data_IF_758959416442
#
_entry.id   IF_758959416442
#
_cell.length_a   1.000
_cell.length_b   1.000
_cell.length_c   1.000
_cell.angle_alpha   90.00
_cell.angle_beta   90.00
_cell.angle_gamma   90.00
#
_symmetry.space_group_name_H-M   'P 1'
#
loop_
_entity.id
_entity.type
_entity.pdbx_description
1 polymer ?
#
# COMPACT_ATOMS: atom_id res chain seq x y z
N UNK A 1 22.38 2.71 -7.33
CA UNK A 1 23.10 2.85 -6.05
C UNK A 1 21.78 1.58 -5.05
N UNK A 2 22.89 1.48 -4.18
CA UNK A 2 22.55 -0.09 -3.30
C UNK A 2 21.58 0.74 -2.25
N UNK A 3 20.49 0.09 -1.57
CA UNK A 3 19.57 0.52 -0.72
C UNK A 3 20.04 -0.11 0.09
N UNK A 4 20.14 0.80 1.62
CA UNK A 4 19.91 0.19 2.99
C UNK A 4 19.07 0.49 3.90
N UNK A 5 18.83 -0.18 4.66
CA UNK A 5 18.27 -0.56 5.36
C UNK A 5 17.29 0.55 6.09
N UNK A 6 17.95 2.23 6.50
CA UNK A 6 17.55 3.30 6.63
C UNK A 6 16.77 4.07 5.44
N UNK A 7 17.08 3.42 4.45
CA UNK A 7 16.31 3.86 3.08
C UNK A 7 15.16 2.87 2.62
N UNK A 8 15.28 1.70 3.00
CA UNK A 8 13.94 0.80 2.60
C UNK A 8 12.96 1.23 3.75
N UNK A 9 13.17 1.44 5.10
CA UNK A 9 11.78 1.54 6.52
C UNK A 9 11.69 3.11 5.45
N UNK A 10 12.33 4.08 5.20
CA UNK A 10 11.47 5.39 4.80
C UNK A 10 10.44 5.10 3.46
N UNK A 11 10.97 4.27 2.70
CA UNK A 11 9.73 3.19 1.56
C UNK A 11 8.49 3.46 2.19
N UNK A 12 9.00 2.19 3.07
CA UNK A 12 8.19 1.61 3.62
C UNK A 12 6.97 2.18 4.88
N UNK A 13 8.00 2.84 5.63
CA UNK A 13 7.11 4.52 6.24
C UNK A 13 5.73 5.26 5.54
N UNK A 14 6.82 5.43 4.11
CA UNK A 14 5.93 6.53 2.99
C UNK A 14 4.80 5.43 2.40
N UNK A 15 5.10 3.92 2.11
CA UNK A 15 3.33 3.30 1.63
C UNK A 15 2.62 3.45 3.02
N UNK A 16 2.98 2.93 4.31
CA UNK A 16 2.24 2.74 5.07
C UNK A 16 1.37 4.33 5.56
N UNK A 17 2.34 5.23 5.29
CA UNK A 17 1.68 6.57 5.75
C UNK A 17 0.45 6.71 4.23
N UNK A 18 0.18 5.86 3.30
CA UNK A 18 -0.89 5.82 2.71
C UNK A 18 -2.41 5.54 2.80
N UNK A 19 -2.33 4.32 4.37
CA UNK A 19 -3.38 4.11 4.99
C UNK A 19 -4.83 4.61 4.82
N UNK A 20 -4.33 5.80 5.47
CA UNK A 20 -5.25 6.73 5.93
C UNK A 20 -6.34 7.63 4.75
N UNK A 21 -5.22 7.64 4.11
CA UNK A 21 -5.56 8.74 2.56
C UNK A 21 -6.66 7.69 1.73
N UNK A 22 -6.20 6.19 1.77
CA UNK A 22 -6.73 5.38 0.71
C UNK A 22 -7.65 4.88 1.13
N UNK A 23 -7.90 4.52 2.45
CA UNK A 23 -9.22 4.28 3.51
C UNK A 23 -10.29 5.42 3.24
N UNK A 24 -9.80 6.29 3.22
CA UNK A 24 -11.04 7.76 3.35
C UNK A 24 -11.11 7.61 1.23
N UNK A 25 -10.18 7.26 0.68
CA UNK A 25 -10.87 7.20 -0.99
C UNK A 25 -11.60 5.83 -0.84
N UNK A 26 -11.81 4.72 -0.57
CA UNK A 26 -12.57 3.71 -0.44
C UNK A 26 -13.49 3.88 0.08
N UNK A 27 -13.74 4.74 1.04
CA UNK A 27 -15.07 5.13 1.60
C UNK A 27 -15.97 5.88 0.60
N UNK A 28 -15.26 7.24 -0.29
CA UNK A 28 -16.01 8.09 -0.84
C UNK A 28 -15.85 6.85 -2.46
N UNK A 29 -15.24 6.56 -2.75
CA UNK A 29 -16.05 5.37 -3.75
C UNK A 29 -17.13 4.08 -3.18
N UNK A 30 -17.47 4.17 -1.97
CA UNK A 30 -18.34 2.98 -1.92
C UNK A 30 -19.49 3.90 -1.31
N UNK A 31 -19.55 5.01 -1.63
CA UNK A 31 -20.81 6.32 -1.60
C UNK A 31 -21.29 6.29 -2.68
N UNK A 32 -20.79 5.71 -3.56
CA UNK A 32 -21.24 6.32 -5.24
C UNK A 32 -21.94 5.00 -5.75
N UNK A 33 -23.76 5.79 -6.07
CA UNK A 33 -25.01 4.99 -6.22
C UNK A 33 -24.68 4.53 -7.50
N UNK A 34 -23.75 4.91 -8.72
CA UNK A 34 -23.94 4.22 -9.84
C UNK A 34 -22.65 2.88 -9.57
N UNK A 35 -23.33 1.72 -9.58
CA UNK A 35 -22.88 0.02 -9.32
C UNK A 35 -21.17 -0.21 -10.15
N UNK A 36 -21.58 0.38 -11.13
CA UNK A 36 -20.67 -0.67 -12.61
C UNK A 36 -19.27 0.96 -12.26
N UNK A 37 -19.42 2.08 -11.75
CA UNK A 37 -18.48 2.85 -11.87
C UNK A 37 -17.99 3.14 -10.88
N UNK A 38 -18.72 2.54 -9.23
CA UNK A 38 -18.36 2.32 -8.41
C UNK A 38 -17.02 0.75 -8.05
N UNK A 39 -17.72 0.00 -8.70
CA UNK A 39 -16.73 -1.55 -8.92
C UNK A 39 -15.27 -1.36 -9.62
N UNK A 40 -15.48 -0.22 -10.67
CA UNK A 40 -14.31 0.01 -11.24
C UNK A 40 -13.27 0.66 -10.35
N UNK A 41 -13.85 1.52 -9.82
CA UNK A 41 -13.32 2.14 -8.67
C UNK A 41 -12.26 1.91 -8.03
N UNK A 42 -13.26 0.82 -7.13
CA UNK A 42 -12.83 -0.17 -6.30
C UNK A 42 -11.54 -0.79 -6.87
N UNK A 43 -11.79 -1.16 -8.03
CA UNK A 43 -10.56 -2.07 -8.98
C UNK A 43 -9.60 -1.55 -8.72
N UNK A 44 -9.55 -0.59 -9.50
CA UNK A 44 -8.23 0.65 -9.80
C UNK A 44 -7.85 0.74 -7.74
N UNK A 45 -8.55 1.11 -6.78
CA UNK A 45 -8.23 1.18 -5.24
C UNK A 45 -7.24 0.14 -4.89
N UNK A 46 -8.25 -1.39 -5.00
CA UNK A 46 -7.42 -2.88 -4.89
C UNK A 46 -5.95 -2.72 -5.88
N UNK A 47 -5.73 -2.62 -7.00
CA UNK A 47 -4.63 -2.61 -7.55
C UNK A 47 -3.42 -1.54 -7.15
N UNK A 48 -3.44 -0.39 -7.02
CA UNK A 48 -2.58 0.62 -6.23
C UNK A 48 -2.09 -0.45 -4.43
N UNK A 49 -3.49 -0.78 -3.73
CA UNK A 49 -3.01 -1.29 -2.60
C UNK A 49 -2.25 -2.47 -2.77
N UNK A 50 -2.55 -2.99 -3.62
CA UNK A 50 -2.00 -4.07 -3.91
C UNK A 50 -0.44 -3.89 -4.55
N UNK A 51 -0.54 -3.29 -5.47
CA UNK A 51 1.48 -2.61 -5.68
C UNK A 51 2.36 -2.10 -4.84
N UNK A 52 1.45 -1.32 -3.18
CA UNK A 52 1.77 -0.88 -2.91
C UNK A 52 2.19 -2.14 -1.40
N UNK A 53 1.88 -2.84 -1.11
CA UNK A 53 1.64 -4.06 -0.64
C UNK A 53 2.75 -5.05 -1.18
N UNK A 54 2.81 -5.35 -2.52
CA UNK A 54 3.33 -6.84 -2.75
C UNK A 54 4.30 -6.40 -3.69
N UNK A 55 4.14 -5.41 -4.32
CA UNK A 55 5.36 -4.41 -5.20
C UNK A 55 6.53 -3.74 -4.24
N UNK A 56 6.20 -3.30 -3.65
CA UNK A 56 7.38 -2.50 -2.39
C UNK A 56 7.43 -3.36 -1.11
N UNK A 57 6.75 -2.94 -0.40
CA UNK A 57 6.70 -3.82 0.75
C UNK A 57 7.23 -5.29 1.23
N UNK A 58 6.86 -5.99 0.21
CA UNK A 58 7.17 -7.91 0.16
C UNK A 58 8.24 -7.96 0.06
N UNK A 59 9.14 -7.12 -1.21
CA UNK A 59 10.35 -7.18 -1.54
C UNK A 59 11.51 -6.56 -0.55
N UNK A 60 11.21 -6.10 0.08
CA UNK A 60 11.75 -4.46 1.12
C UNK A 60 11.96 -5.46 2.40
N UNK A 61 10.87 -6.26 2.66
CA UNK A 61 11.58 -7.09 3.75
C UNK A 61 12.10 -8.28 3.72
N UNK A 62 11.99 -8.51 2.45
CA UNK A 62 12.83 -9.59 1.96
C UNK A 62 14.04 -9.44 2.17
N UNK A 63 14.51 -8.20 1.88
CA UNK A 63 15.92 -8.07 1.82
C UNK A 63 16.18 -7.50 3.34
N UNK A 64 15.55 -6.85 4.17
CA UNK A 64 15.12 -6.59 5.27
C UNK A 64 14.38 -6.98 6.42
N UNK A 65 14.63 -8.57 6.68
CA UNK A 65 13.33 -9.09 7.15
C UNK A 65 13.03 -7.97 8.79
N UNK A 66 14.03 -7.66 9.23
CA UNK A 66 13.33 -6.84 10.53
C UNK A 66 13.06 -5.80 10.51
N UNK A 67 12.51 -5.20 9.23
CA UNK A 67 11.67 -4.09 8.86
C UNK A 67 10.24 -4.90 8.89
N UNK A 68 9.97 -5.93 8.65
CA UNK A 68 8.42 -6.23 9.04
C UNK A 68 8.42 -6.79 11.00
N UNK A 69 7.15 -6.14 11.13
CA UNK A 69 7.14 -6.11 12.62
C UNK A 69 6.41 -7.50 13.07
N UNK A 70 5.92 -8.46 12.46
CA UNK A 70 5.16 -9.55 12.68
C UNK A 70 6.38 -10.77 12.68
N UNK A 71 7.48 -10.61 12.18
CA UNK A 71 8.89 -10.94 12.38
C UNK A 71 10.28 -10.53 13.11
N UNK A 72 9.85 -9.53 14.48
CA UNK A 72 10.97 -9.18 15.08
C UNK A 72 10.46 -9.37 16.37
#
# INVERSE_FOLDING_TARGET
MIIDKAHAKRIIDLVVSLDPTLNRLAEEVTSIENTELSRELRGALAEIMGQAMMGIIVPLEKLFPELNPDKA
#
